data_IF_813315097895
#
_entry.id   IF_813315097895
#
_cell.length_a   1.000
_cell.length_b   1.000
_cell.length_c   1.000
_cell.angle_alpha   90.00
_cell.angle_beta   90.00
_cell.angle_gamma   90.00
#
_symmetry.space_group_name_H-M   'P 1'
#
loop_
_entity.id
_entity.type
_entity.pdbx_description
1 polymer ?
#
# COMPACT_ATOMS: atom_id res chain seq x y z
N UNK A 1 12.42 28.45 -5.20
CA UNK A 1 11.37 27.81 -4.45
C UNK A 1 11.40 25.90 -4.36
N UNK A 2 11.09 25.19 -3.69
CA UNK A 2 11.02 24.37 -2.95
C UNK A 2 9.95 23.50 -3.57
N UNK A 3 10.13 23.08 -4.75
CA UNK A 3 8.94 21.80 -5.18
C UNK A 3 9.34 20.44 -4.40
N UNK A 4 8.33 20.50 -3.62
CA UNK A 4 7.72 19.69 -2.15
C UNK A 4 6.94 18.78 -3.21
N UNK A 5 7.49 17.67 -3.84
CA UNK A 5 6.71 16.67 -5.00
C UNK A 5 6.36 16.06 -3.92
N UNK A 6 5.32 16.27 -3.41
CA UNK A 6 4.56 14.97 -2.83
C UNK A 6 4.46 13.62 -4.15
N UNK A 7 4.73 12.33 -3.79
CA UNK A 7 5.24 11.35 -4.50
C UNK A 7 3.87 10.84 -4.12
N UNK A 8 2.86 11.39 -5.00
CA UNK A 8 1.32 11.22 -5.05
C UNK A 8 1.53 9.55 -5.80
N UNK A 9 1.36 8.69 -5.12
CA UNK A 9 1.45 7.27 -5.23
C UNK A 9 0.01 7.12 -6.43
N UNK A 10 0.07 6.82 -7.20
CA UNK A 10 -0.91 6.55 -8.43
C UNK A 10 -1.38 5.23 -8.83
N UNK A 11 -2.24 4.67 -8.64
CA UNK A 11 -2.43 3.51 -9.47
C UNK A 11 -2.01 3.01 -10.64
N UNK A 12 -1.25 1.96 -10.82
CA UNK A 12 -0.66 1.52 -11.80
C UNK A 12 -1.96 1.28 -12.63
N UNK A 13 -3.06 0.90 -12.73
CA UNK A 13 -4.59 0.42 -13.28
C UNK A 13 -5.02 1.33 -13.63
N UNK A 14 -5.69 2.12 -13.13
CA UNK A 14 -6.56 3.16 -13.12
C UNK A 14 -5.81 4.60 -13.51
N UNK A 15 -5.26 5.18 -12.56
CA UNK A 15 -4.37 6.44 -12.51
C UNK A 15 -5.12 7.36 -11.03
N UNK A 16 -5.59 6.48 -10.84
CA UNK A 16 -6.48 7.57 -9.36
C UNK A 16 -5.11 7.53 -8.60
N UNK A 17 -5.16 8.70 -7.98
CA UNK A 17 -4.18 9.10 -5.80
C UNK A 17 -4.95 8.08 -4.91
N UNK A 18 -5.92 7.97 -5.48
CA UNK A 18 -6.97 7.60 -3.84
C UNK A 18 -6.19 6.35 -3.59
N UNK A 19 -5.14 5.85 -3.10
CA UNK A 19 -4.83 4.84 -2.60
C UNK A 19 -4.49 4.75 -1.14
N UNK A 20 -4.72 3.66 -0.80
CA UNK A 20 -4.40 2.92 0.76
C UNK A 20 -3.94 2.11 1.05
N UNK A 21 -2.83 1.98 2.20
CA UNK A 21 -1.62 0.98 1.98
C UNK A 21 -2.40 -0.48 3.28
N UNK A 22 -3.00 -1.13 2.88
CA UNK A 22 -3.54 -1.87 3.77
C UNK A 22 -2.28 -3.27 4.48
N UNK A 23 -2.35 -3.81 5.52
CA UNK A 23 -1.80 -4.97 5.74
C UNK A 23 -2.27 -6.36 5.51
N UNK A 24 -2.10 -7.34 5.05
CA UNK A 24 -2.69 -8.59 5.08
C UNK A 24 -2.29 -9.37 6.20
N UNK A 25 -3.18 -9.17 6.84
CA UNK A 25 -3.77 -9.69 7.95
C UNK A 25 -3.55 -11.01 7.76
N UNK A 26 -4.50 -11.83 6.32
CA UNK A 26 -4.83 -13.14 6.42
C UNK A 26 -3.65 -14.54 6.21
N UNK A 27 -2.69 -13.64 6.09
CA UNK A 27 -1.23 -14.33 6.13
C UNK A 27 0.22 -13.42 6.95
N UNK A 28 0.18 -14.10 8.09
CA UNK A 28 1.39 -13.42 8.44
C UNK A 28 2.61 -14.11 7.99
N UNK A 29 3.76 -13.03 7.10
CA UNK A 29 4.52 -13.62 6.90
C UNK A 29 5.73 -13.46 7.01
N UNK A 30 6.03 -13.27 8.80
CA UNK A 30 7.01 -13.67 9.65
C UNK A 30 6.94 -12.93 11.17
N UNK A 31 7.59 -13.63 11.87
CA UNK A 31 7.57 -12.65 13.46
C UNK A 31 8.58 -12.15 13.95
N UNK A 32 8.68 -10.80 13.97
CA UNK A 32 9.78 -10.10 14.73
C UNK A 32 9.90 -10.24 16.15
N UNK A 33 10.60 -11.51 16.48
CA UNK A 33 10.42 -11.55 17.77
C UNK A 33 9.05 -12.36 18.17
N UNK A 34 7.86 -11.62 18.89
CA UNK A 34 6.80 -11.69 19.03
C UNK A 34 5.80 -10.71 18.43
N UNK A 35 5.80 -10.04 17.65
CA UNK A 35 4.99 -9.13 16.73
C UNK A 35 4.99 -9.91 15.62
N UNK A 36 3.60 -10.43 15.02
CA UNK A 36 3.65 -10.63 13.52
C UNK A 36 3.58 -9.75 13.06
N UNK A 37 4.55 -10.13 11.51
CA UNK A 37 4.52 -9.18 10.42
C UNK A 37 3.66 -9.40 9.19
N UNK A 38 2.75 -8.35 9.22
CA UNK A 38 2.20 -8.84 8.32
C UNK A 38 2.58 -8.28 6.96
N UNK A 39 2.18 -8.66 5.54
CA UNK A 39 2.58 -8.22 4.15
C UNK A 39 1.47 -6.59 3.87
N UNK A 40 2.93 -5.36 3.50
CA UNK A 40 1.97 -4.39 3.72
C UNK A 40 2.30 -4.38 1.69
N UNK A 41 0.02 -3.74 1.45
CA UNK A 41 0.30 -3.81 0.36
C UNK A 41 -0.63 -2.31 0.00
N UNK A 42 -0.20 -1.96 -1.31
CA UNK A 42 -1.33 -0.67 -1.55
C UNK A 42 -2.58 -1.27 -2.48
N UNK A 43 -3.38 -1.01 -2.06
CA UNK A 43 -4.94 -1.15 -2.76
C UNK A 43 -5.62 0.27 -3.31
N UNK A 44 -5.87 0.30 -4.39
CA UNK A 44 -6.66 1.28 -5.25
C UNK A 44 -7.92 1.17 -4.55
N UNK A 45 -8.39 2.45 -3.74
CA UNK A 45 -9.94 2.70 -3.63
C UNK A 45 -10.95 2.58 -4.87
N UNK A 46 -9.93 2.91 -5.89
CA UNK A 46 -11.33 3.34 -6.92
C UNK A 46 -11.45 1.97 -7.86
N UNK A 47 -10.33 1.45 -8.03
CA UNK A 47 -10.40 0.19 -8.82
C UNK A 47 -10.17 -1.23 -8.66
N UNK A 48 -9.97 -1.17 -7.24
CA UNK A 48 -9.75 -2.17 -6.11
C UNK A 48 -8.37 -2.73 -6.29
N UNK A 49 -7.72 -2.29 -7.16
CA UNK A 49 -5.99 -3.13 -7.74
C UNK A 49 -5.06 -3.28 -6.50
N UNK A 50 -4.53 -4.14 -6.38
CA UNK A 50 -3.70 -4.10 -5.41
C UNK A 50 -2.23 -4.61 -5.84
N UNK A 51 -0.83 -4.18 -4.92
CA UNK A 51 0.46 -4.16 -5.63
C UNK A 51 1.42 -3.84 -4.19
N UNK A 52 2.49 -4.40 -4.35
CA UNK A 52 3.57 -4.18 -3.32
C UNK A 52 4.79 -2.95 -3.57
#
# INVERSE_FOLDING_TARGET
MAETGSVRVKCPKCGSINIKQEQDKGKVLSYAGQTPIYKKHWKCRECGATWE
#
